data_IF_900217781246
#
_entry.id   IF_900217781246
#
_cell.length_a   1.000
_cell.length_b   1.000
_cell.length_c   1.000
_cell.angle_alpha   90.00
_cell.angle_beta   90.00
_cell.angle_gamma   90.00
#
_symmetry.space_group_name_H-M   'P 1'
#
loop_
_entity.id
_entity.type
_entity.pdbx_description
1 polymer ?
#
# COMPACT_ATOMS: atom_id res chain seq x y z
N UNK A 1 -12.41 10.80 -12.56
CA UNK A 1 -12.42 9.66 -11.59
C UNK A 1 -11.43 9.78 -10.23
N UNK A 2 -9.88 9.42 -10.72
CA UNK A 2 -8.69 9.84 -9.57
C UNK A 2 -8.56 11.22 -9.72
N UNK A 3 -8.73 11.63 -10.77
CA UNK A 3 -7.83 13.40 -10.38
C UNK A 3 -8.47 14.53 -9.43
N UNK A 4 -10.31 13.87 -8.85
CA UNK A 4 -10.60 14.44 -7.64
C UNK A 4 -9.27 14.78 -6.22
N UNK A 5 -8.70 13.73 -6.55
CA UNK A 5 -7.69 13.33 -5.30
C UNK A 5 -6.77 13.89 -5.53
N UNK A 6 -6.21 14.40 -6.92
CA UNK A 6 -5.10 15.28 -7.57
C UNK A 6 -4.96 16.75 -7.08
N UNK A 7 -3.38 16.93 -6.98
CA UNK A 7 -3.56 18.22 -6.28
C UNK A 7 -2.85 19.17 -7.89
N UNK A 8 -2.78 18.59 -9.11
CA UNK A 8 -2.28 19.03 -10.08
C UNK A 8 -3.36 18.91 -11.37
N UNK A 9 -4.16 19.78 -11.79
CA UNK A 9 -4.96 19.72 -12.96
C UNK A 9 -4.52 19.09 -14.28
N UNK A 10 -4.96 18.44 -14.76
CA UNK A 10 -4.34 17.66 -16.60
C UNK A 10 -3.62 18.37 -17.49
N UNK A 11 -3.45 19.73 -17.32
CA UNK A 11 -2.57 20.92 -17.78
C UNK A 11 -1.49 20.69 -17.16
N UNK A 12 -1.11 19.96 -15.75
CA UNK A 12 -0.72 20.54 -15.00
C UNK A 12 0.18 21.43 -14.28
N UNK A 13 -1.06 22.26 -14.23
CA UNK A 13 -1.09 23.59 -13.26
C UNK A 13 -1.57 23.28 -11.68
N UNK A 14 -1.17 23.47 -10.51
CA UNK A 14 -1.51 23.26 -9.73
C UNK A 14 -3.36 24.14 -8.91
N UNK A 15 -4.13 23.20 -8.55
CA UNK A 15 -4.99 23.03 -8.42
C UNK A 15 -5.37 24.15 -7.41
N UNK A 16 -6.37 25.25 -7.13
CA UNK A 16 -6.98 26.43 -6.04
C UNK A 16 -6.99 25.29 -4.87
N UNK A 17 -6.57 26.19 -4.10
CA UNK A 17 -6.41 25.82 -2.35
C UNK A 17 -8.01 25.20 -2.31
N UNK A 18 -9.14 26.06 -2.63
CA UNK A 18 -10.55 26.17 -1.75
C UNK A 18 -10.72 24.79 -2.58
N UNK A 19 -10.28 24.12 -3.68
CA UNK A 19 -11.11 23.05 -3.96
C UNK A 19 -10.29 21.74 -3.42
N UNK A 20 -11.93 21.09 -2.88
CA UNK A 20 -11.50 20.08 -1.84
C UNK A 20 -11.10 18.97 -2.77
N UNK A 21 -10.35 17.94 -1.85
CA UNK A 21 -9.67 17.27 -2.38
C UNK A 21 -9.48 15.58 -1.79
N UNK A 22 -10.38 14.76 -2.38
CA UNK A 22 -10.31 13.48 -1.89
C UNK A 22 -9.01 12.69 -1.46
N UNK A 23 -9.19 11.66 -0.41
CA UNK A 23 -8.25 11.28 0.03
C UNK A 23 -7.58 10.09 -0.68
N UNK A 24 -6.26 9.78 -0.53
CA UNK A 24 -5.74 8.38 -1.06
C UNK A 24 -6.47 7.33 -0.92
N UNK A 25 -7.23 7.11 -0.07
CA UNK A 25 -8.11 5.86 0.21
C UNK A 25 -9.07 5.87 -0.84
N UNK A 26 -9.94 7.21 -0.64
CA UNK A 26 -10.54 7.16 -2.20
C UNK A 26 -10.03 6.89 -3.49
N UNK A 27 -8.72 7.30 -3.82
CA UNK A 27 -8.13 7.22 -4.45
C UNK A 27 -7.94 5.33 -5.04
N UNK A 28 -7.87 4.52 -4.04
CA UNK A 28 -7.58 3.03 -3.75
C UNK A 28 -8.74 3.06 -4.08
N UNK A 29 -9.97 2.58 -3.68
CA UNK A 29 -11.42 2.08 -3.61
C UNK A 29 -11.65 2.84 -4.85
N UNK A 30 -11.62 3.90 -5.70
CA UNK A 30 -12.22 3.97 -7.42
C UNK A 30 -11.01 3.12 -7.97
N UNK A 31 -9.75 3.02 -7.73
CA UNK A 31 -8.92 1.87 -8.64
C UNK A 31 -9.72 0.60 -8.36
N UNK A 32 -9.93 -0.04 -7.01
CA UNK A 32 -10.44 -1.19 -6.96
C UNK A 32 -11.47 -1.50 -7.52
N UNK A 33 -12.21 -0.83 -7.56
CA UNK A 33 -13.90 -0.22 -8.46
C UNK A 33 -13.30 -0.75 -10.14
N UNK A 34 -12.66 0.33 -10.52
CA UNK A 34 -11.76 -0.06 -11.84
C UNK A 34 -11.38 -1.55 -11.69
N UNK A 35 -10.33 -1.73 -11.56
CA UNK A 35 -10.25 -3.13 -11.43
C UNK A 35 -10.82 -4.20 -11.87
N UNK A 36 -11.47 -4.44 -10.74
CA UNK A 36 -12.92 -5.39 -10.63
C UNK A 36 -13.72 -5.04 -12.10
N UNK A 37 -14.43 -3.80 -12.55
CA UNK A 37 -15.17 -3.89 -13.58
C UNK A 37 -14.23 -4.34 -14.70
N UNK A 38 -13.16 -3.61 -15.07
CA UNK A 38 -12.26 -4.42 -16.20
C UNK A 38 -12.60 -5.94 -16.21
N UNK A 39 -11.98 -5.85 -15.24
CA UNK A 39 -11.70 -7.23 -14.68
C UNK A 39 -12.91 -8.50 -14.96
N UNK A 40 -13.60 -8.01 -14.58
CA UNK A 40 -15.04 -9.09 -14.02
C UNK A 40 -16.14 -8.67 -15.50
N UNK A 41 -16.17 -7.81 -15.54
CA UNK A 41 -17.55 -7.05 -16.63
C UNK A 41 -16.90 -6.76 -17.54
N UNK A 42 -15.94 -6.65 -18.10
CA UNK A 42 -15.14 -6.64 -19.50
C UNK A 42 -14.79 -7.76 -19.60
N UNK A 43 -14.36 -8.59 -18.98
CA UNK A 43 -13.73 -9.97 -19.24
C UNK A 43 -12.11 -10.10 -19.68
N UNK A 44 -11.87 -8.69 -19.05
CA UNK A 44 -10.06 -8.31 -19.59
C UNK A 44 -9.20 -8.85 -18.49
N UNK A 45 -9.75 -9.39 -17.28
CA UNK A 45 -8.71 -9.89 -16.33
C UNK A 45 -8.02 -9.64 -15.89
N UNK A 46 -6.80 -9.91 -15.21
CA UNK A 46 -6.02 -8.79 -14.45
C UNK A 46 -4.75 -8.82 -15.08
N UNK A 47 -4.32 -8.91 -16.46
CA UNK A 47 -3.51 -8.78 -17.35
C UNK A 47 -2.67 -7.14 -17.27
N UNK A 48 -1.87 -7.10 -17.42
CA UNK A 48 -1.73 -5.51 -17.39
C UNK A 48 -1.78 -5.16 -19.04
N UNK A 49 -2.05 -3.67 -18.94
CA UNK A 49 -2.57 -2.49 -20.06
C UNK A 49 -0.94 -2.76 -21.07
N UNK A 50 -1.49 -3.38 -21.74
CA UNK A 50 -0.19 -3.62 -22.77
C UNK A 50 -0.31 -4.14 -24.63
N UNK A 51 0.45 -3.43 -25.11
CA UNK A 51 0.35 -3.54 -26.70
C UNK A 51 0.36 -4.41 -27.58
N UNK A 52 -1.06 -5.49 -28.27
CA UNK A 52 -0.06 -6.81 -28.66
C UNK A 52 0.76 -6.45 -29.66
N UNK A 53 1.96 -7.33 -29.72
CA UNK A 53 2.66 -6.93 -30.64
C UNK A 53 2.32 -7.88 -32.00
N UNK A 54 1.17 -9.19 -32.07
CA UNK A 54 0.58 -9.48 -33.14
C UNK A 54 -0.51 -8.50 -34.21
N UNK A 55 -1.40 -7.85 -33.22
CA UNK A 55 -2.74 -7.16 -33.44
C UNK A 55 -2.14 -6.22 -33.38
N UNK A 56 -1.10 -5.32 -33.08
CA UNK A 56 -0.80 -3.65 -32.34
C UNK A 56 -2.18 -3.02 -31.73
N UNK A 57 -3.31 -4.12 -30.72
CA UNK A 57 -4.35 -3.41 -30.35
C UNK A 57 -3.73 -3.30 -28.91
N UNK A 58 -4.56 -2.57 -28.09
CA UNK A 58 -4.09 -2.82 -26.76
C UNK A 58 -4.93 -3.71 -26.00
N UNK A 59 -5.09 -4.20 -25.17
CA UNK A 59 -5.18 -5.44 -24.57
C UNK A 59 -4.76 -5.19 -23.09
N UNK A 60 -5.69 -6.14 -21.93
CA UNK A 60 -5.68 -6.45 -20.65
C UNK A 60 -6.32 -5.24 -19.81
N UNK A 61 -5.80 -4.89 -18.62
CA UNK A 61 -6.33 -4.21 -17.81
C UNK A 61 -5.81 -2.69 -17.92
N UNK A 62 -6.86 -1.56 -17.75
CA UNK A 62 -6.02 -1.04 -17.95
C UNK A 62 -5.46 -0.26 -16.56
N UNK A 63 -6.63 -0.68 -14.94
CA UNK A 63 -6.24 0.04 -14.06
C UNK A 63 -5.15 -1.01 -12.99
N UNK A 64 -4.30 -2.06 -14.02
CA UNK A 64 -3.39 -2.62 -14.08
C UNK A 64 -2.44 -2.14 -14.46
N UNK A 65 -2.57 -1.35 -15.49
CA UNK A 65 -1.33 -0.67 -16.05
C UNK A 65 -0.16 -0.58 -14.97
N UNK A 66 0.97 -0.33 -15.74
CA UNK A 66 2.34 0.44 -15.06
C UNK A 66 2.33 1.99 -14.64
N UNK A 67 1.90 2.33 -15.59
CA UNK A 67 1.39 3.90 -15.88
C UNK A 67 0.75 4.26 -14.60
N UNK A 68 -0.18 3.76 -14.38
CA UNK A 68 -1.42 4.05 -13.44
C UNK A 68 -0.43 3.24 -11.61
N UNK A 69 -0.18 2.37 -11.78
CA UNK A 69 0.45 1.63 -10.43
C UNK A 69 1.43 3.07 -9.96
N UNK A 70 2.64 3.20 -11.09
CA UNK A 70 3.58 4.77 -10.68
C UNK A 70 2.62 5.89 -10.70
N UNK A 71 1.85 6.20 -10.99
CA UNK A 71 0.75 7.45 -10.41
C UNK A 71 0.41 7.08 -9.45
N UNK A 72 -0.29 5.96 -8.78
CA UNK A 72 -1.21 6.20 -7.71
C UNK A 72 0.64 6.17 -6.44
N UNK A 73 1.49 5.52 -6.70
CA UNK A 73 2.77 5.42 -5.59
C UNK A 73 3.57 7.37 -5.41
N UNK A 74 3.07 8.18 -6.75
CA UNK A 74 3.24 9.37 -6.58
C UNK A 74 2.22 10.24 -5.86
N UNK A 75 1.40 9.80 -6.21
CA UNK A 75 0.03 10.57 -5.36
C UNK A 75 0.07 9.96 -3.91
N UNK A 76 0.42 8.95 -3.42
CA UNK A 76 0.72 8.56 -1.99
C UNK A 76 1.43 9.26 -1.55
N UNK A 77 2.51 9.60 -2.07
CA UNK A 77 3.61 10.48 -1.75
C UNK A 77 3.45 11.55 -1.42
N UNK A 78 2.29 12.62 -2.68
CA UNK A 78 2.02 14.00 -2.41
C UNK A 78 1.30 13.83 -1.54
N UNK A 79 0.33 13.30 -1.17
CA UNK A 79 -0.59 13.06 0.11
C UNK A 79 -0.28 13.12 1.34
N UNK A 80 0.73 12.29 1.73
CA UNK A 80 1.44 11.99 2.73
C UNK A 80 2.75 13.49 3.08
N UNK A 81 2.76 13.80 2.13
CA UNK A 81 3.62 15.35 2.33
C UNK A 81 2.70 16.22 2.51
N UNK A 82 1.47 16.57 2.48
CA UNK A 82 0.38 17.29 2.52
C UNK A 82 -0.12 16.78 4.27
N UNK A 83 0.71 16.18 4.51
CA UNK A 83 -0.03 15.63 6.04
C UNK A 83 -0.86 14.67 5.99
N UNK A 84 -1.84 13.92 4.62
CA UNK A 84 -2.48 13.06 4.97
C UNK A 84 -2.17 11.56 5.89
N UNK A 85 -2.18 11.64 7.26
CA UNK A 85 -1.60 10.45 7.66
C UNK A 85 -1.96 9.25 6.98
N UNK A 86 -0.96 8.52 6.96
CA UNK A 86 -1.05 7.17 6.20
C UNK A 86 -1.63 5.79 7.41
N UNK A 87 -2.42 4.98 6.45
CA UNK A 87 -3.15 4.41 7.34
C UNK A 87 -2.89 3.51 8.52
N UNK A 88 -1.74 2.80 7.83
CA UNK A 88 -0.88 1.88 9.02
C UNK A 88 -0.02 2.82 9.67
N UNK A 89 0.26 4.03 9.94
CA UNK A 89 0.68 4.97 11.12
C UNK A 89 -0.40 5.17 12.05
N UNK A 90 -2.07 5.41 11.74
CA UNK A 90 -3.08 5.16 12.67
C UNK A 90 -3.28 4.10 13.34
N UNK A 91 -2.77 2.88 12.46
CA UNK A 91 -3.52 1.40 13.26
C UNK A 91 -1.95 1.31 14.64
N UNK A 92 -1.37 2.06 14.53
CA UNK A 92 -0.24 2.23 15.75
C UNK A 92 -0.46 3.25 17.00
N UNK A 93 -1.01 2.63 17.61
CA UNK A 93 -1.41 3.52 18.92
C UNK A 93 -0.26 3.73 19.79
N UNK A 94 -0.29 4.55 20.73
CA UNK A 94 0.85 4.93 21.99
C UNK A 94 0.52 4.23 22.96
N UNK A 95 -0.31 3.27 22.99
CA UNK A 95 -0.47 2.19 23.94
C UNK A 95 0.38 1.04 23.34
N UNK A 96 0.09 0.75 21.99
CA UNK A 96 0.42 -0.18 21.23
C UNK A 96 2.25 -0.66 21.11
N UNK A 97 2.73 1.23 21.09
CA UNK A 97 4.04 0.92 21.51
C UNK A 97 4.35 0.95 22.97
N UNK A 98 3.63 1.20 23.77
CA UNK A 98 4.19 1.16 25.46
C UNK A 98 4.12 -0.45 25.75
N UNK A 99 2.89 -1.24 25.15
CA UNK A 99 3.03 -2.67 25.24
C UNK A 99 4.14 -3.59 24.83
N UNK A 100 4.70 -2.63 23.60
CA UNK A 100 6.04 -3.38 22.72
C UNK A 100 6.99 -2.77 23.58
N UNK A 101 7.58 -1.85 24.15
CA UNK A 101 8.60 -1.76 24.96
C UNK A 101 8.78 -2.06 26.50
N UNK A 102 7.37 -2.54 26.92
CA UNK A 102 6.89 -3.48 28.01
C UNK A 102 7.61 -4.88 27.87
N UNK A 103 7.18 -5.25 26.49
CA UNK A 103 7.23 -6.65 26.49
C UNK A 103 8.87 -6.87 25.74
N UNK A 104 9.44 -5.70 24.87
CA UNK A 104 10.68 -6.24 24.73
C UNK A 104 11.61 -5.59 26.15
N UNK A 105 11.41 -4.99 26.99
CA UNK A 105 12.05 -4.95 28.01
C UNK A 105 12.01 -5.53 29.50
N UNK A 106 11.55 -7.22 29.44
CA UNK A 106 11.52 -7.72 30.08
C UNK A 106 13.14 -8.54 30.32
N UNK A 107 13.20 -9.28 31.37
CA UNK A 107 14.62 -9.29 31.85
C UNK A 107 15.21 -10.86 30.67
N UNK A 108 14.11 -11.68 30.26
CA UNK A 108 14.17 -12.96 29.54
C UNK A 108 14.78 -12.64 27.87
N UNK A 109 14.83 -11.59 27.45
CA UNK A 109 15.06 -10.45 26.22
C UNK A 109 16.41 -9.94 26.38
N UNK A 110 16.91 -9.94 27.49
CA UNK A 110 17.91 -8.48 27.28
C UNK A 110 19.61 -10.18 26.97
N UNK A 111 19.13 -11.14 26.89
CA UNK A 111 20.49 -12.44 26.89
C UNK A 111 19.89 -12.70 25.43
N UNK A 112 21.09 -12.68 24.55
CA UNK A 112 21.07 -12.93 23.19
C UNK A 112 20.80 -14.69 22.81
N UNK A 113 19.57 -15.30 22.33
CA UNK A 113 19.57 -16.27 22.56
C UNK A 113 20.59 -16.49 21.14
N UNK A 114 20.98 -17.97 21.63
CA UNK A 114 21.82 -18.56 20.18
C UNK A 114 20.98 -18.82 19.14
N UNK A 115 21.56 -19.15 17.91
CA UNK A 115 20.45 -19.72 16.89
C UNK A 115 20.59 -21.31 16.56
N UNK A 116 19.37 -21.15 16.40
CA UNK A 116 18.73 -22.91 16.42
C UNK A 116 17.85 -22.81 14.74
N UNK A 117 18.79 -23.73 13.98
CA UNK A 117 18.12 -23.71 12.64
C UNK A 117 16.58 -24.37 12.92
N UNK A 118 15.49 -23.53 12.71
CA UNK A 118 14.08 -24.26 12.74
C UNK A 118 13.75 -24.83 11.42
N UNK A 119 13.10 -25.49 11.77
CA UNK A 119 12.55 -26.40 10.16
C UNK A 119 11.68 -25.36 9.42
N UNK A 120 11.67 -25.26 8.30
CA UNK A 120 10.50 -24.60 7.33
C UNK A 120 8.63 -25.17 7.92
N UNK A 121 8.51 -26.11 8.76
CA UNK A 121 6.78 -26.19 8.53
C UNK A 121 6.79 -26.26 10.39
N UNK A 122 8.21 -26.38 10.81
CA UNK A 122 8.00 -25.74 12.58
C UNK A 122 7.05 -24.85 13.40
N UNK A 123 5.95 -25.46 13.97
CA UNK A 123 4.62 -24.69 14.40
C UNK A 123 5.38 -23.11 15.11
N UNK A 124 4.73 -22.02 14.21
CA UNK A 124 5.61 -20.56 15.21
C UNK A 124 4.57 -20.30 16.04
N UNK A 125 5.19 -19.72 17.44
CA UNK A 125 4.42 -18.95 18.17
C UNK A 125 4.25 -17.80 18.32
N UNK A 126 3.29 -16.99 18.67
CA UNK A 126 3.67 -15.18 18.33
C UNK A 126 3.93 -14.90 18.82
N UNK A 127 4.85 -15.37 20.31
CA UNK A 127 5.75 -14.41 20.84
C UNK A 127 7.59 -14.42 19.98
N UNK A 128 7.37 -15.63 19.08
CA UNK A 128 8.68 -16.03 17.88
C UNK A 128 9.10 -14.40 17.14
N UNK A 129 7.92 -13.56 17.20
CA UNK A 129 8.35 -12.23 16.34
C UNK A 129 8.48 -11.36 17.11
N UNK A 130 9.09 -11.41 18.37
CA UNK A 130 9.49 -10.69 19.31
C UNK A 130 10.78 -10.50 20.36
N UNK A 131 11.17 -9.85 20.60
CA UNK A 131 12.54 -9.86 21.76
C UNK A 131 13.96 -9.86 20.86
N UNK A 132 14.94 -9.93 21.75
CA UNK A 132 16.28 -9.93 21.26
C UNK A 132 16.79 -10.09 19.56
N UNK A 133 16.18 -10.79 18.88
CA UNK A 133 16.39 -11.97 18.15
C UNK A 133 14.94 -11.03 16.95
N UNK A 134 14.33 -10.18 17.15
CA UNK A 134 12.80 -10.35 16.16
C UNK A 134 14.05 -9.51 14.89
N UNK A 135 13.39 -10.32 13.92
CA UNK A 135 13.77 -9.82 12.35
C UNK A 135 13.19 -8.75 11.90
#
# INVERSE_FOLDING_TARGET
>A
LIHSCDEINLDGTPKDPSVERASYTHAQKMRAAATFGFGRMHNLGMLAWHRSEITGSMLGNPSVSETLSSYMLSLRRRKIQKGETTTSARAVTAELLEQLFDFNNQPEFYKRRQYEPTARNAPKKLTDWAGSRAR
#
